data_IF_600164079406
#
_entry.id   IF_600164079406
#
_cell.length_a   1.000
_cell.length_b   1.000
_cell.length_c   1.000
_cell.angle_alpha   90.00
_cell.angle_beta   90.00
_cell.angle_gamma   90.00
#
_symmetry.space_group_name_H-M   'P 1'
#
loop_
_entity.id
_entity.type
_entity.pdbx_description
1 polymer ?
#
# COMPACT_ATOMS: atom_id res chain seq x y z
N UNK A 1 27.30 27.79 19.29
CA UNK A 1 26.58 26.47 19.39
C UNK A 1 25.31 26.42 18.42
N UNK A 2 25.26 25.82 17.75
CA UNK A 2 25.12 25.47 16.07
C UNK A 2 23.66 24.64 16.19
N UNK A 3 22.69 25.17 16.37
CA UNK A 3 21.50 24.45 16.40
C UNK A 3 21.76 23.79 15.02
N UNK A 4 21.76 22.40 14.43
CA UNK A 4 21.60 21.91 13.41
C UNK A 4 20.20 22.22 12.99
N UNK A 5 19.84 22.30 12.09
CA UNK A 5 18.10 22.22 11.24
C UNK A 5 17.31 21.05 11.84
N UNK A 6 16.25 21.01 12.23
CA UNK A 6 15.50 20.31 12.71
C UNK A 6 15.54 19.42 11.24
N UNK A 7 16.08 17.87 11.02
CA UNK A 7 15.02 17.92 9.98
C UNK A 7 13.57 18.08 9.61
N UNK A 8 12.89 18.69 8.87
CA UNK A 8 11.59 18.58 9.05
C UNK A 8 11.34 16.85 8.95
N UNK A 9 11.16 15.98 9.27
CA UNK A 9 10.00 14.89 9.18
C UNK A 9 8.92 15.76 9.25
N UNK A 10 8.47 15.63 7.74
CA UNK A 10 7.70 15.39 7.24
C UNK A 10 6.70 14.04 7.26
N UNK A 11 7.01 13.85 8.13
CA UNK A 11 6.01 12.51 8.64
C UNK A 11 4.88 12.87 7.71
N UNK A 12 4.46 11.92 6.69
CA UNK A 12 3.88 12.36 5.68
C UNK A 12 2.73 11.64 6.52
N UNK A 13 1.33 12.45 6.99
CA UNK A 13 0.55 12.26 7.60
C UNK A 13 -0.57 11.48 6.99
N UNK A 14 -0.43 9.93 7.68
CA UNK A 14 -1.62 9.06 7.05
C UNK A 14 -3.03 9.48 7.87
N UNK A 15 -3.99 9.31 7.27
CA UNK A 15 -5.42 9.55 7.79
C UNK A 15 -5.85 7.65 8.08
N UNK A 16 -4.67 6.99 7.70
CA UNK A 16 -5.21 5.68 7.90
C UNK A 16 -4.15 4.97 7.28
N UNK A 17 -3.87 3.74 8.24
CA UNK A 17 -2.61 2.96 7.93
C UNK A 17 -3.06 1.48 8.29
N UNK A 18 -2.89 0.55 7.90
CA UNK A 18 -2.93 -0.93 7.99
C UNK A 18 -2.48 -2.14 7.70
N UNK A 19 -1.95 -3.04 8.23
CA UNK A 19 -1.08 -4.33 7.54
C UNK A 19 -2.17 -5.28 6.65
N UNK A 20 -1.87 -5.85 5.53
CA UNK A 20 -3.28 -6.59 5.29
C UNK A 20 -2.43 -8.16 4.72
N UNK A 21 -2.73 -9.35 5.00
CA UNK A 21 -2.51 -10.67 4.70
C UNK A 21 -3.17 -11.46 4.00
N UNK A 22 -2.46 -12.10 2.80
CA UNK A 22 -3.11 -12.64 1.82
C UNK A 22 -3.10 -13.81 2.49
N UNK A 23 -4.04 -14.73 2.02
CA UNK A 23 -3.90 -16.37 2.42
C UNK A 23 -2.98 -16.84 1.45
N UNK A 24 -2.53 -16.57 0.26
CA UNK A 24 -1.19 -17.00 -0.34
C UNK A 24 0.07 -16.98 0.46
N UNK A 25 0.18 -15.97 1.66
CA UNK A 25 1.25 -15.49 2.14
C UNK A 25 1.77 -14.09 2.09
N UNK A 26 1.22 -13.73 0.98
CA UNK A 26 1.50 -12.04 0.89
C UNK A 26 1.63 -11.24 1.73
N UNK A 27 2.22 -10.34 2.35
CA UNK A 27 2.22 -9.30 2.72
C UNK A 27 2.28 -7.88 2.27
N UNK A 28 1.06 -6.90 2.95
CA UNK A 28 1.19 -5.78 2.07
C UNK A 28 1.04 -4.42 3.02
N UNK A 29 1.40 -3.74 3.21
CA UNK A 29 1.27 -2.57 3.98
C UNK A 29 0.40 -1.24 3.21
N UNK A 30 -1.01 -0.84 3.53
CA UNK A 30 -1.22 0.02 3.41
C UNK A 30 -1.44 1.40 4.00
N UNK A 31 -1.50 2.37 3.75
CA UNK A 31 -1.86 3.53 3.67
C UNK A 31 -2.19 4.82 3.11
N UNK A 32 -2.89 5.49 3.84
CA UNK A 32 -3.71 6.49 3.13
C UNK A 32 -3.00 7.64 3.44
N UNK A 33 -2.63 8.60 2.63
CA UNK A 33 -2.13 9.83 2.58
C UNK A 33 -3.09 10.93 2.69
N UNK A 34 -2.79 11.72 4.34
CA UNK A 34 -4.06 12.49 4.47
C UNK A 34 -4.25 13.98 3.81
N UNK A 35 -5.18 13.86 3.34
CA UNK A 35 -5.97 15.07 2.93
C UNK A 35 -6.21 15.16 1.56
N UNK A 36 -6.03 13.93 1.24
CA UNK A 36 -5.58 13.26 -0.05
C UNK A 36 -6.71 11.94 -0.34
N UNK A 37 -7.00 11.68 -1.65
CA UNK A 37 -7.86 10.05 -2.17
C UNK A 37 -6.34 9.31 -2.48
N UNK A 38 -5.44 9.30 -2.29
CA UNK A 38 -4.37 8.32 -2.34
C UNK A 38 -4.10 7.13 -1.54
N UNK A 39 -3.98 6.24 -1.47
CA UNK A 39 -3.30 5.53 -0.85
C UNK A 39 -2.01 4.68 -1.02
N UNK A 40 -1.18 4.30 -0.80
CA UNK A 40 0.19 3.44 -0.96
C UNK A 40 -0.40 1.83 -0.48
N UNK A 41 -0.03 1.24 -1.42
CA UNK A 41 0.05 -0.76 -1.35
C UNK A 41 2.26 -0.85 -1.13
N UNK A 42 2.13 -1.07 -0.36
CA UNK A 42 3.73 -1.55 -0.49
C UNK A 42 4.17 -2.93 0.10
N UNK A 43 4.46 -3.99 -0.19
CA UNK A 43 4.06 -5.28 -0.43
C UNK A 43 5.46 -5.32 0.27
N UNK A 44 5.32 -5.76 1.68
CA UNK A 44 6.74 -6.51 2.58
C UNK A 44 6.78 -7.39 2.73
N UNK A 45 6.43 -8.58 2.25
CA UNK A 45 6.64 -9.98 1.70
C UNK A 45 6.21 -10.55 0.57
N UNK A 46 6.09 -11.03 -0.75
CA UNK A 46 5.93 -11.62 -1.98
C UNK A 46 6.17 -13.05 -2.15
N UNK A 47 6.76 -13.48 -1.56
CA UNK A 47 7.06 -14.88 -1.41
C UNK A 47 8.06 -14.96 -2.99
N UNK A 48 7.77 -16.15 -3.90
CA UNK A 48 8.55 -15.89 -5.10
C UNK A 48 7.60 -15.47 -6.17
N UNK A 49 6.73 -14.50 -6.10
CA UNK A 49 5.68 -13.41 -6.64
C UNK A 49 6.70 -12.34 -7.01
N UNK A 50 6.88 -11.80 -8.02
CA UNK A 50 7.40 -10.22 -8.43
C UNK A 50 5.92 -9.33 -8.21
N UNK A 51 5.94 -9.10 -7.06
CA UNK A 51 5.15 -7.96 -6.51
C UNK A 51 5.53 -6.73 -6.71
N UNK A 52 4.64 -5.20 -7.21
CA UNK A 52 5.26 -4.20 -7.44
C UNK A 52 5.07 -3.19 -6.27
N UNK A 53 5.18 -2.41 -5.90
CA UNK A 53 4.59 -1.48 -4.82
C UNK A 53 3.88 0.14 -5.95
N UNK A 54 2.79 0.24 -5.39
CA UNK A 54 1.55 0.69 -6.57
C UNK A 54 1.27 2.00 -5.39
N UNK A 55 0.87 2.85 -5.71
CA UNK A 55 0.08 4.18 -5.34
C UNK A 55 -1.48 4.32 -6.01
N UNK A 56 -2.58 4.21 -5.52
CA UNK A 56 -4.03 3.83 -5.72
C UNK A 56 -4.97 5.21 -5.33
N UNK A 57 -5.68 5.80 -6.41
CA UNK A 57 -6.25 6.54 -5.93
C UNK A 57 -7.53 6.15 -5.92
N UNK A 58 -8.08 6.33 -4.64
CA UNK A 58 -9.66 6.08 -4.61
C UNK A 58 -10.56 6.71 -4.91
N UNK A 59 -11.45 6.67 -6.23
CA UNK A 59 -12.99 7.52 -6.19
C UNK A 59 -13.63 7.25 -5.14
N UNK A 60 -13.64 7.58 -4.36
CA UNK A 60 -14.81 7.79 -3.26
C UNK A 60 -14.43 9.04 -2.21
N UNK A 61 -15.76 9.56 -1.31
CA UNK A 61 -15.78 10.58 -0.93
C UNK A 61 -15.48 10.04 0.83
N UNK A 62 -15.41 8.91 0.60
CA UNK A 62 -15.05 8.28 2.18
C UNK A 62 -14.32 8.76 2.89
N UNK A 63 -13.99 8.66 3.64
CA UNK A 63 -12.89 9.10 5.21
C UNK A 63 -11.80 8.31 5.39
N UNK A 64 -12.06 6.41 4.62
CA UNK A 64 -11.59 5.56 5.21
C UNK A 64 -11.13 4.51 3.96
N UNK A 65 -10.17 4.22 3.92
CA UNK A 65 -9.78 3.15 2.79
C UNK A 65 -10.91 2.13 2.75
N UNK A 66 -11.79 1.81 1.58
CA UNK A 66 -12.42 0.97 1.75
C UNK A 66 -11.89 -0.62 1.13
N UNK A 67 -11.70 -1.54 2.46
CA UNK A 67 -10.31 -2.80 2.39
C UNK A 67 -11.12 -3.98 1.51
N UNK A 68 -12.31 -3.84 0.75
CA UNK A 68 -12.77 -4.55 -0.57
C UNK A 68 -12.04 -4.22 -2.05
N UNK A 69 -11.77 -2.79 -1.90
CA UNK A 69 -10.79 -2.63 -3.32
C UNK A 69 -9.62 -2.63 -3.07
N UNK A 70 -9.00 -2.79 -1.83
CA UNK A 70 -7.50 -3.09 -1.42
C UNK A 70 -7.37 -4.53 -1.74
N UNK A 71 -8.06 -5.53 -1.00
CA UNK A 71 -8.06 -7.21 -1.46
C UNK A 71 -8.61 -7.17 -2.67
N UNK A 72 -9.19 -6.38 -3.80
CA UNK A 72 -9.14 -6.96 -5.09
C UNK A 72 -8.10 -6.30 -5.89
N UNK A 73 -7.60 -5.35 -5.84
CA UNK A 73 -6.37 -4.84 -6.20
C UNK A 73 -4.93 -5.89 -6.06
N UNK A 74 -4.77 -6.18 -4.69
CA UNK A 74 -3.97 -7.29 -4.25
C UNK A 74 -3.80 -8.63 -4.56
N UNK A 75 -5.49 -8.70 -4.64
CA UNK A 75 -5.71 -10.26 -5.45
C UNK A 75 -5.43 -10.16 -6.79
N UNK A 76 -5.35 -9.02 -7.44
CA UNK A 76 -5.39 -9.05 -8.92
C UNK A 76 -3.46 -9.07 -9.46
N UNK A 77 -3.23 -8.57 -8.30
CA UNK A 77 -1.71 -7.91 -8.71
C UNK A 77 -1.10 -9.26 -8.61
N UNK A 78 -1.79 -10.69 -7.51
CA UNK A 78 -0.97 -11.61 -7.13
C UNK A 78 -1.45 -12.53 -8.34
N UNK A 79 -2.31 -12.83 -8.82
CA UNK A 79 -2.93 -13.26 -9.72
C UNK A 79 -2.17 -12.68 -11.09
N UNK A 80 -1.88 -11.86 -11.05
CA UNK A 80 -0.75 -11.35 -12.12
C UNK A 80 0.70 -11.84 -12.13
N UNK A 81 1.04 -11.98 -10.93
CA UNK A 81 2.38 -12.20 -11.03
C UNK A 81 2.41 -14.17 -11.09
N UNK A 82 1.32 -14.38 -10.42
CA UNK A 82 1.14 -15.97 -10.50
C UNK A 82 1.33 -16.41 -11.80
N UNK A 83 0.62 -15.66 -12.99
CA UNK A 83 0.66 -15.96 -14.21
C UNK A 83 1.90 -15.69 -14.90
N UNK A 84 3.04 -14.54 -14.55
CA UNK A 84 3.90 -14.29 -15.17
C UNK A 84 5.17 -15.25 -14.97
N UNK A 85 4.92 -15.88 -13.79
CA UNK A 85 6.12 -16.85 -13.12
C UNK A 85 5.62 -18.15 -13.87
N UNK A 86 4.45 -18.78 -14.31
CA UNK A 86 3.77 -20.10 -15.24
C UNK A 86 4.58 -19.76 -16.21
N UNK A 87 5.23 -19.34 -17.09
CA UNK A 87 5.34 -19.11 -18.23
C UNK A 87 6.90 -18.63 -18.14
#
# INVERSE_FOLDING_TARGET
MAKARGKNNSAQGFSEEWDYTHPSGVRAHIARRNGTSIFSVVFSHAGNLKLVNGDYEIQTDSKFIPHGIVDNIIADDIAAAQKATRN
#
